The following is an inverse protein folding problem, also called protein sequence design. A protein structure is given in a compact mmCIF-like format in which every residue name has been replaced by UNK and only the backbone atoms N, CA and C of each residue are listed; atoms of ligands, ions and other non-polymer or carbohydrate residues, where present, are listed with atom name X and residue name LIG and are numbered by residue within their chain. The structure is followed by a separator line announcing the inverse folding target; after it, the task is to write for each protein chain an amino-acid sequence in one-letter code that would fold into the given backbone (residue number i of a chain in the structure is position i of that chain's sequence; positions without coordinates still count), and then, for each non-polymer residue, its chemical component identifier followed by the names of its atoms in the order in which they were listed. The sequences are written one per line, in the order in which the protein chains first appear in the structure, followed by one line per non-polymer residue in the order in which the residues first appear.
data_IF_364570244309
#
_entry.id   IF_364570244309
#
_cell.length_a   1.000
_cell.length_b   1.000
_cell.length_c   1.000
_cell.angle_alpha   90.00
_cell.angle_beta   90.00
_cell.angle_gamma   90.00
#
_symmetry.space_group_name_H-M   'P 1'
#
loop_
_entity.id
_entity.type
_entity.pdbx_description
1 polymer ?
#
# COMPACT_ATOMS: atom_id res chain seq x y z
N UNK A 1 -14.11 -25.70 -22.88
CA UNK A 1 -13.88 -24.66 -21.91
C UNK A 1 -13.35 -26.19 -21.00
N UNK A 2 -11.97 -26.45 -20.74
CA UNK A 2 -11.03 -27.80 -20.24
C UNK A 2 -10.01 -27.24 -19.50
N UNK A 3 -9.63 -27.54 -18.46
CA UNK A 3 -7.98 -27.35 -18.07
C UNK A 3 -7.16 -27.15 -18.89
N UNK A 4 -6.05 -26.18 -18.65
CA UNK A 4 -4.44 -25.94 -19.55
C UNK A 4 -3.36 -26.08 -19.11
N UNK A 5 -2.70 -27.13 -19.45
CA UNK A 5 -1.65 -27.07 -18.68
C UNK A 5 -0.79 -25.92 -18.88
N UNK A 6 -0.38 -25.66 -18.42
CA UNK A 6 0.66 -24.01 -18.47
C UNK A 6 2.25 -24.37 -18.18
N UNK A 7 2.53 -25.34 -17.29
CA UNK A 7 3.73 -26.17 -16.77
C UNK A 7 3.72 -27.53 -16.47
N UNK A 8 4.65 -28.18 -16.32
CA UNK A 8 4.57 -29.23 -15.47
C UNK A 8 3.89 -29.35 -14.30
N UNK A 9 3.14 -29.52 -14.10
CA UNK A 9 2.16 -29.43 -12.76
C UNK A 9 1.13 -28.24 -12.42
N UNK A 10 1.45 -27.36 -13.37
CA UNK A 10 0.25 -26.22 -13.48
C UNK A 10 -1.01 -26.40 -14.60
N UNK A 11 -1.87 -26.18 -14.01
CA UNK A 11 -3.44 -26.10 -15.22
C UNK A 11 -3.88 -24.88 -15.08
N UNK A 12 -4.52 -24.20 -15.69
CA UNK A 12 -5.36 -22.88 -15.15
C UNK A 12 -6.88 -23.59 -15.89
N UNK A 13 -7.95 -23.49 -15.72
CA UNK A 13 -8.97 -23.87 -16.44
C UNK A 13 -10.04 -22.56 -15.54
N UNK A 14 -11.45 -22.69 -16.13
CA UNK A 14 -12.68 -22.44 -15.51
C UNK A 14 -13.51 -23.07 -14.64
N UNK A 15 -14.60 -22.77 -13.98
CA UNK A 15 -14.94 -23.74 -12.82
C UNK A 15 -15.69 -24.89 -13.30
N UNK A 16 -16.25 -25.07 -15.19
CA UNK A 16 -16.39 -26.35 -15.39
C UNK A 16 -15.40 -27.52 -15.39
N UNK A 17 -14.06 -26.80 -15.21
CA UNK A 17 -12.73 -27.61 -15.18
C UNK A 17 -13.13 -28.61 -13.83
N UNK A 18 -13.04 -27.82 -12.62
CA UNK A 18 -13.71 -28.72 -11.26
C UNK A 18 -14.63 -29.16 -10.98
N UNK A 19 -15.59 -29.66 -12.33
CA UNK A 19 -16.73 -30.34 -12.46
C UNK A 19 -16.64 -31.69 -12.35
N UNK A 20 -15.51 -32.57 -13.08
CA UNK A 20 -14.82 -33.76 -13.64
C UNK A 20 -13.59 -34.47 -12.69
N UNK A 21 -13.64 -34.63 -11.10
CA UNK A 21 -12.71 -35.07 -10.82
C UNK A 21 -11.88 -36.10 -10.96
N UNK A 22 -12.97 -37.55 -12.53
CA UNK A 22 -11.92 -37.83 -13.01
C UNK A 22 -10.85 -37.37 -14.10
N UNK A 23 -11.11 -35.99 -14.42
CA UNK A 23 -10.14 -35.40 -15.25
C UNK A 23 -9.07 -34.57 -14.38
N UNK A 24 -8.83 -34.44 -12.98
CA UNK A 24 -8.70 -34.15 -12.42
C UNK A 24 -7.40 -34.92 -11.75
N UNK A 25 -8.28 -36.27 -11.41
CA UNK A 25 -7.22 -37.19 -11.03
C UNK A 25 -6.35 -38.04 -12.16
N UNK A 26 -6.52 -38.21 -13.46
CA UNK A 26 -6.36 -38.75 -14.85
C UNK A 26 -4.85 -37.71 -15.25
N UNK A 27 -5.16 -36.11 -14.81
CA UNK A 27 -3.90 -35.14 -14.70
C UNK A 27 -3.31 -35.02 -13.62
N UNK A 28 -3.09 -35.72 -12.50
CA UNK A 28 -2.75 -35.92 -11.29
C UNK A 28 -2.94 -34.76 -10.45
N UNK A 29 -3.53 -34.19 -10.77
CA UNK A 29 -4.03 -32.55 -9.90
C UNK A 29 -4.20 -33.59 -8.53
N UNK A 30 -3.60 -32.70 -7.39
CA UNK A 30 -3.65 -32.60 -6.16
C UNK A 30 -4.08 -31.95 -4.83
N UNK A 31 -4.27 -30.60 -5.93
CA UNK A 31 -4.71 -29.23 -5.24
C UNK A 31 -5.34 -28.29 -6.09
N UNK A 32 -6.40 -27.91 -5.47
CA UNK A 32 -7.19 -27.07 -6.75
C UNK A 32 -7.73 -25.34 -5.93
N UNK A 33 -7.07 -24.04 -6.16
CA UNK A 33 -6.94 -22.89 -6.12
C UNK A 33 -8.13 -22.24 -6.63
N UNK A 34 -9.21 -22.04 -5.92
CA UNK A 34 -10.18 -21.39 -6.39
C UNK A 34 -10.25 -19.97 -6.36
N UNK A 35 -10.34 -18.85 -7.36
CA UNK A 35 -9.94 -17.31 -7.27
C UNK A 35 -11.57 -16.94 -7.52
N UNK A 36 -12.72 -17.14 -6.64
CA UNK A 36 -13.87 -16.94 -7.23
C UNK A 36 -14.29 -16.04 -5.87
N UNK A 37 -15.45 -15.28 -5.89
CA UNK A 37 -16.05 -14.19 -4.58
C UNK A 37 -17.96 -14.63 -5.05
N UNK A 38 -18.44 -15.59 -5.05
CA UNK A 38 -19.91 -16.26 -5.96
C UNK A 38 -19.92 -15.31 -7.18
N UNK A 39 -20.62 -16.45 -8.00
CA UNK A 39 -20.31 -16.21 -9.67
C UNK A 39 -21.71 -14.85 -9.78
N UNK A 40 -20.72 -14.11 -10.33
CA UNK A 40 -21.70 -13.18 -11.02
C UNK A 40 -22.56 -13.30 -12.24
N UNK A 41 -23.92 -13.16 -12.63
CA UNK A 41 -24.46 -13.35 -13.75
C UNK A 41 -23.34 -13.69 -15.07
N UNK A 42 -23.46 -14.74 -15.57
CA UNK A 42 -22.41 -14.80 -17.21
C UNK A 42 -22.84 -13.39 -18.06
N UNK A 43 -22.00 -12.71 -17.85
CA UNK A 43 -22.00 -11.72 -18.95
C UNK A 43 -21.20 -11.67 -20.00
N UNK A 44 -21.41 -11.64 -21.10
CA UNK A 44 -21.05 -11.85 -22.41
C UNK A 44 -19.40 -11.45 -22.59
N UNK A 45 -18.31 -12.00 -22.52
CA UNK A 45 -16.89 -11.19 -23.04
C UNK A 45 -16.45 -11.13 -21.74
N UNK A 46 -16.81 -11.31 -20.50
CA UNK A 46 -15.99 -11.47 -19.59
C UNK A 46 -15.31 -12.79 -19.23
N UNK A 47 -14.31 -13.18 -19.98
CA UNK A 47 -12.93 -14.49 -19.46
C UNK A 47 -12.30 -14.62 -18.59
N UNK A 48 -12.07 -15.84 -18.52
CA UNK A 48 -10.70 -16.14 -17.00
C UNK A 48 -9.76 -15.08 -17.12
N UNK A 49 -9.95 -13.86 -15.89
CA UNK A 49 -9.01 -12.90 -15.48
C UNK A 49 -8.14 -13.33 -14.25
N UNK A 50 -9.00 -14.17 -13.41
CA UNK A 50 -8.41 -13.94 -12.30
C UNK A 50 -7.56 -15.11 -12.02
N UNK A 51 -7.85 -16.63 -12.51
CA UNK A 51 -7.18 -18.11 -12.48
C UNK A 51 -5.23 -17.17 -13.51
N UNK A 52 -5.74 -16.52 -14.59
CA UNK A 52 -4.61 -16.30 -15.49
C UNK A 52 -3.84 -14.83 -14.49
N UNK A 53 -4.04 -14.03 -13.79
CA UNK A 53 -3.37 -13.30 -12.95
C UNK A 53 -2.62 -14.19 -11.79
N UNK A 54 -3.22 -15.40 -11.44
CA UNK A 54 -2.50 -15.88 -10.31
C UNK A 54 -1.51 -16.97 -10.71
N UNK A 55 -1.96 -17.60 -12.25
CA UNK A 55 -0.54 -18.30 -13.12
C UNK A 55 0.22 -17.32 -13.12
N UNK A 56 0.09 -16.04 -13.36
CA UNK A 56 1.42 -15.10 -14.15
C UNK A 56 2.24 -14.77 -13.19
N UNK A 57 1.03 -14.66 -11.42
CA UNK A 57 2.01 -14.27 -10.18
C UNK A 57 2.78 -15.53 -10.14
N UNK A 58 2.46 -16.49 -10.21
CA UNK A 58 3.08 -17.94 -9.71
C UNK A 58 4.46 -17.80 -10.49
N UNK A 59 4.10 -17.51 -11.72
CA UNK A 59 5.70 -17.76 -12.50
C UNK A 59 6.25 -16.49 -12.33
N UNK A 60 5.82 -15.71 -12.10
CA UNK A 60 7.08 -14.14 -11.62
C UNK A 60 7.93 -15.09 -10.45
N UNK A 61 6.93 -15.10 -9.26
CA UNK A 61 7.60 -15.55 -8.00
C UNK A 61 8.56 -16.88 -8.28
N UNK A 62 8.36 -18.16 -9.40
CA UNK A 62 8.99 -19.20 -9.25
C UNK A 62 10.32 -19.06 -10.06
N UNK A 63 9.96 -18.69 -11.52
CA UNK A 63 10.95 -18.59 -12.49
C UNK A 63 11.43 -16.83 -12.50
N UNK A 64 11.39 -16.29 -11.63
CA UNK A 64 12.05 -14.79 -11.86
C UNK A 64 11.70 -14.51 -12.64
N UNK A 65 10.42 -14.45 -13.39
CA UNK A 65 9.96 -13.67 -14.52
C UNK A 65 9.45 -12.45 -14.07
N UNK A 66 9.60 -11.21 -15.43
CA UNK A 66 8.66 -10.37 -15.75
C UNK A 66 7.14 -10.37 -16.20
N UNK A 67 6.22 -9.51 -15.31
CA UNK A 67 4.86 -9.54 -15.46
C UNK A 67 4.44 -10.04 -16.98
N UNK A 68 5.16 -9.32 -18.01
CA UNK A 68 4.82 -9.55 -19.46
C UNK A 68 5.36 -10.93 -19.90
N UNK A 69 6.60 -11.62 -19.66
CA UNK A 69 6.76 -12.97 -20.07
C UNK A 69 5.86 -13.59 -19.12
N UNK A 70 5.87 -13.61 -17.69
CA UNK A 70 4.65 -14.63 -17.19
C UNK A 70 3.80 -14.42 -17.61
N UNK A 71 2.91 -13.73 -18.59
CA UNK A 71 1.77 -13.06 -19.17
C UNK A 71 1.86 -13.86 -20.46
N UNK A 72 3.09 -13.75 -21.32
CA UNK A 72 3.49 -14.03 -22.35
C UNK A 72 3.05 -16.19 -22.40
N UNK A 73 4.14 -16.14 -21.55
CA UNK A 73 4.29 -17.86 -21.16
C UNK A 73 2.88 -18.23 -21.04
N UNK A 74 1.97 -18.17 -19.97
CA UNK A 74 0.29 -18.72 -20.14
C UNK A 74 -0.02 -18.40 -21.44
N UNK A 75 -0.09 -17.09 -22.00
CA UNK A 75 -0.42 -17.28 -23.59
C UNK A 75 -0.29 -18.08 -24.62
N UNK A 76 1.44 -18.53 -24.20
CA UNK A 76 1.47 -19.97 -25.12
C UNK A 76 0.84 -20.79 -25.18
N UNK A 77 0.24 -21.49 -23.50
CA UNK A 77 -0.82 -22.46 -23.36
C UNK A 77 -1.98 -21.76 -23.61
N UNK A 78 -2.61 -21.01 -23.58
CA UNK A 78 -3.86 -20.67 -23.65
C UNK A 78 -3.65 -19.12 -24.66
N UNK A 79 -4.20 -19.11 -25.62
CA UNK A 79 -3.72 -17.55 -26.74
C UNK A 79 -4.99 -16.73 -26.08
N UNK A 80 -6.09 -16.90 -25.67
CA UNK A 80 -6.97 -16.02 -25.76
C UNK A 80 -7.07 -15.77 -23.66
N UNK A 81 -6.02 -15.95 -23.42
CA UNK A 81 -5.58 -15.73 -21.87
C UNK A 81 -5.65 -14.42 -21.52
N UNK A 82 -6.76 -13.21 -20.94
CA UNK A 82 -6.36 -11.84 -21.14
C UNK A 82 -6.49 -11.99 -19.55
N UNK A 83 -5.46 -10.41 -19.04
CA UNK A 83 -5.64 -9.94 -17.31
C UNK A 83 -6.38 -8.80 -17.61
N UNK A 84 -7.19 -8.33 -16.81
CA UNK A 84 -8.00 -7.22 -17.49
C UNK A 84 -7.20 -5.70 -16.50
N UNK A 85 -7.29 -4.50 -17.15
CA UNK A 85 -6.35 -3.46 -16.53
C UNK A 85 -5.78 -3.18 -14.68
N UNK A 86 -6.76 -3.80 -14.11
CA UNK A 86 -6.83 -3.66 -12.27
C UNK A 86 -5.66 -4.95 -12.10
N UNK A 87 -5.84 -6.25 -12.64
CA UNK A 87 -4.86 -7.26 -12.47
C UNK A 87 -3.54 -6.56 -13.05
N UNK A 88 -3.61 -6.48 -14.15
CA UNK A 88 -2.13 -5.63 -14.57
C UNK A 88 -1.44 -4.83 -14.38
N UNK A 89 -1.99 -4.17 -13.48
CA UNK A 89 -1.82 -2.55 -12.42
C UNK A 89 -1.05 -3.73 -10.58
N UNK A 90 -2.02 -4.90 -10.63
CA UNK A 90 -1.36 -5.36 -9.71
C UNK A 90 -0.28 -6.03 -9.66
N UNK A 91 0.14 -6.86 -10.89
CA UNK A 91 1.13 -8.02 -11.35
C UNK A 91 2.44 -6.79 -11.62
N UNK A 92 2.68 -5.39 -11.84
CA UNK A 92 3.22 -4.45 -12.44
C UNK A 92 4.21 -4.15 -10.94
N UNK A 93 2.97 -4.11 -10.05
CA UNK A 93 3.27 -3.57 -8.68
C UNK A 93 3.96 -4.76 -7.96
N UNK A 94 3.33 -6.07 -8.25
CA UNK A 94 4.02 -7.11 -7.19
C UNK A 94 5.35 -7.32 -7.98
N UNK A 95 5.28 -7.15 -8.94
CA UNK A 95 6.87 -7.08 -9.36
C UNK A 95 7.85 -6.29 -8.99
N UNK A 96 7.27 -5.03 -8.69
CA UNK A 96 8.23 -3.70 -8.19
C UNK A 96 8.75 -4.55 -6.75
N UNK A 97 7.39 -4.95 -6.33
CA UNK A 97 8.09 -4.99 -4.87
C UNK A 97 8.60 -6.57 -4.60
N UNK A 98 9.73 -6.80 -5.73
CA UNK A 98 10.53 -8.23 -5.81
C UNK A 98 9.23 -9.69 -5.60
N UNK A 99 8.03 -9.26 -6.42
CA UNK A 99 6.92 -10.72 -6.21
C UNK A 99 7.07 -11.12 -4.65
N UNK A 100 6.87 -10.05 -3.45
CA UNK A 100 6.49 -10.28 -2.86
C UNK A 100 5.37 -8.95 -2.23
N UNK A 101 4.69 -9.67 -1.02
CA UNK A 101 3.98 -8.71 -0.86
C UNK A 101 3.97 -8.46 0.88
N UNK A 102 4.98 -7.18 0.93
CA UNK A 102 5.50 -7.09 2.35
C UNK A 102 4.37 -5.32 2.22
N UNK A 103 3.51 -5.92 3.57
CA UNK A 103 2.55 -5.06 4.23
C UNK A 103 3.18 -3.84 4.71
N UNK A 104 4.09 -3.94 5.27
CA UNK A 104 4.87 -2.85 5.37
C UNK A 104 5.43 -1.60 4.74
N UNK A 105 5.76 -2.41 3.12
CA UNK A 105 6.32 -1.42 2.08
C UNK A 105 5.49 0.12 1.85
N UNK A 106 6.30 0.66 1.96
CA UNK A 106 5.51 2.19 1.35
C UNK A 106 4.63 1.97 -0.33
N UNK A 107 4.86 1.00 -0.75
CA UNK A 107 4.30 0.72 -2.27
C UNK A 107 3.03 -0.24 -1.99
N UNK A 108 2.93 -0.84 -0.92
CA UNK A 108 1.51 -1.62 -0.48
C UNK A 108 0.77 -0.74 0.06
N UNK A 109 1.37 0.11 1.28
CA UNK A 109 0.50 1.04 1.67
C UNK A 109 -0.07 1.88 1.16
N UNK A 110 0.48 2.46 -0.13
CA UNK A 110 -0.13 3.73 -0.99
C UNK A 110 -1.19 2.91 -2.13
N UNK A 111 -0.82 1.56 -2.42
CA UNK A 111 -2.03 1.01 -3.44
C UNK A 111 -3.23 0.55 -2.65
N UNK A 112 -3.27 0.14 -1.19
CA UNK A 112 -3.99 0.14 -0.42
C UNK A 112 -5.03 1.09 -0.08
N UNK A 113 -4.23 2.69 0.25
CA UNK A 113 -4.98 3.26 0.34
C UNK A 113 -5.72 4.20 -0.83
N UNK A 114 -5.08 3.68 -2.36
CA UNK A 114 -5.77 4.27 -3.46
C UNK A 114 -6.86 3.03 -3.71
N UNK A 115 -6.72 2.37 -3.63
CA UNK A 115 -7.88 1.41 -3.53
C UNK A 115 -9.34 1.14 -2.80
N UNK A 116 -9.05 2.24 -1.56
CA UNK A 116 -10.18 2.15 -0.54
C UNK A 116 -10.83 3.80 -1.13
N UNK A 117 -10.04 4.42 -1.97
CA UNK A 117 -10.36 6.21 -2.29
C UNK A 117 -11.41 6.04 -3.52
N UNK A 118 -10.68 4.86 -4.62
CA UNK A 118 -11.74 4.55 -5.18
C UNK A 118 -12.89 3.02 -5.41
N UNK A 119 -13.43 2.89 -4.41
CA UNK A 119 -14.60 2.06 -3.89
C UNK A 119 -15.34 2.55 -2.81
N UNK A 120 -14.95 4.18 -2.41
CA UNK A 120 -16.17 4.41 -1.37
C UNK A 120 -16.26 6.10 -1.91
N UNK A 121 -17.48 6.22 -2.18
CA UNK A 121 -18.25 7.81 -2.23
C UNK A 121 -17.80 8.44 -0.73
N UNK A 122 -17.75 7.60 0.58
CA UNK A 122 -18.02 8.09 1.59
C UNK A 122 -17.15 7.15 2.18
N UNK A 123 -16.47 6.75 2.91
CA UNK A 123 -15.90 5.62 4.14
C UNK A 123 -16.86 5.35 5.09
N UNK A 124 -17.97 4.81 5.39
CA UNK A 124 -19.34 4.10 6.43
C UNK A 124 -17.98 3.34 7.22
N UNK A 125 -17.41 2.21 6.66
CA UNK A 125 -16.43 1.67 7.11
C UNK A 125 -15.35 1.01 6.52
N UNK A 126 -14.43 1.09 7.76
CA UNK A 126 -13.07 0.85 7.03
C UNK A 126 -12.47 -0.03 7.85
N UNK A 127 -11.67 -0.91 7.33
CA UNK A 127 -11.27 -1.74 7.47
C UNK A 127 -9.99 -1.64 8.39
N UNK A 128 -9.85 -2.45 9.56
CA UNK A 128 -8.91 -2.14 10.60
C UNK A 128 -7.53 -2.43 10.23
N UNK A 129 -7.33 -2.82 9.19
CA UNK A 129 -5.92 -3.62 8.80
C UNK A 129 -5.59 -2.01 8.02
N UNK A 130 -6.34 -1.25 7.65
CA UNK A 130 -5.67 0.47 6.87
C UNK A 130 -5.18 1.17 7.52
N UNK A 131 -5.10 1.15 9.10
CA UNK A 131 -4.91 1.68 10.38
C UNK A 131 -3.58 1.30 10.06
N UNK A 132 -2.46 2.03 10.14
CA UNK A 132 -0.95 2.08 11.39
C UNK A 132 -1.19 2.14 12.79
N UNK A 133 -0.98 0.79 13.66
CA UNK A 133 -1.18 0.93 15.22
C UNK A 133 -1.01 1.68 15.82
N UNK A 134 -1.71 2.67 16.81
CA UNK A 134 -1.58 3.65 17.92
C UNK A 134 -0.54 3.88 18.45
N UNK A 135 0.36 4.68 18.29
CA UNK A 135 1.67 4.29 18.83
C UNK A 135 2.14 4.47 20.29
N UNK A 136 0.58 4.61 21.14
CA UNK A 136 0.25 4.73 22.27
C UNK A 136 -0.04 3.35 23.36
N UNK A 137 -0.85 2.77 21.92
CA UNK A 137 -1.17 1.32 22.46
C UNK A 137 0.23 0.55 22.74
N UNK A 138 0.36 -0.44 23.75
CA UNK A 138 1.64 -0.76 24.35
C UNK A 138 1.70 -2.22 23.68
N UNK A 139 2.59 -1.64 22.70
CA UNK A 139 3.36 -2.99 21.50
C UNK A 139 4.93 -2.32 21.81
N UNK A 140 5.88 -3.28 22.24
CA UNK A 140 6.90 -3.31 22.36
C UNK A 140 7.80 -3.41 20.83
N UNK A 141 7.99 -1.63 21.06
CA UNK A 141 8.46 -1.77 19.50
C UNK A 141 9.99 -1.79 19.81
N UNK A 142 10.44 -2.53 18.29
CA UNK A 142 11.93 -2.08 18.46
C UNK A 142 12.21 -0.77 18.35
N UNK A 143 13.48 -0.91 19.83
CA UNK A 143 13.89 0.46 20.44
C UNK A 143 14.67 2.27 19.06
N UNK A 144 14.60 1.64 18.37
CA UNK A 144 15.10 2.33 16.91
C UNK A 144 14.49 2.85 16.02
N UNK A 145 12.98 2.59 16.31
CA UNK A 145 11.81 3.66 15.31
C UNK A 145 12.03 5.07 15.76
N UNK A 146 11.73 6.09 14.97
CA UNK A 146 11.26 7.55 14.93
C UNK A 146 9.67 7.54 15.58
N UNK A 147 9.36 8.41 16.48
CA UNK A 147 8.29 8.69 17.02
C UNK A 147 7.52 10.16 16.59
N UNK A 148 6.90 10.53 16.30
CA UNK A 148 6.42 11.52 16.03
C UNK A 148 5.41 12.05 16.90
N UNK A 149 5.47 13.09 17.83
CA UNK A 149 4.89 13.09 18.98
C UNK A 149 3.79 14.93 19.15
N UNK A 150 2.85 14.85 19.18
CA UNK A 150 2.12 16.58 19.41
C UNK A 150 3.16 17.43 20.08
N UNK A 151 3.48 18.57 19.41
CA UNK A 151 3.99 19.56 19.81
C UNK A 151 3.63 20.35 21.26
N UNK A 152 1.96 20.33 21.26
CA UNK A 152 1.26 20.90 22.73
C UNK A 152 1.48 19.99 23.64
N UNK A 153 0.95 18.86 23.46
CA UNK A 153 1.01 17.71 24.55
C UNK A 153 1.49 16.60 24.93
N UNK A 154 2.32 16.45 24.11
CA UNK A 154 3.91 15.34 23.72
C UNK A 154 2.88 14.23 23.42
N UNK A 155 2.05 13.77 23.36
CA UNK A 155 1.36 12.70 22.63
C UNK A 155 1.59 12.16 21.43
N UNK A 156 2.02 10.93 21.92
CA UNK A 156 2.96 10.31 20.36
C UNK A 156 1.36 9.90 19.57
N UNK A 157 2.00 10.14 18.21
CA UNK A 157 0.70 10.53 16.85
C UNK A 157 0.81 9.55 15.94
N UNK A 158 2.14 9.06 15.41
CA UNK A 158 2.45 8.26 14.39
C UNK A 158 3.90 7.93 14.55
N UNK A 159 4.24 6.59 13.73
CA UNK A 159 5.91 6.80 13.65
C UNK A 159 6.30 7.09 12.19
N UNK A 160 7.53 6.47 11.98
CA UNK A 160 8.81 7.11 10.82
C UNK A 160 8.20 5.92 9.62
N UNK A 161 7.74 4.70 9.94
CA UNK A 161 7.30 3.52 9.19
C UNK A 161 5.36 4.16 8.46
N UNK A 162 4.87 4.82 9.06
CA UNK A 162 3.82 5.51 8.93
C UNK A 162 3.78 6.47 7.84
N UNK A 163 4.71 7.05 7.36
CA UNK A 163 5.39 8.04 6.22
C UNK A 163 5.38 7.75 5.01
N UNK A 164 4.48 8.09 4.37
CA UNK A 164 4.46 7.58 2.29
C UNK A 164 5.18 9.25 1.74
N UNK A 165 6.41 8.91 1.70
CA UNK A 165 7.24 10.09 1.12
C UNK A 165 7.08 10.18 -0.60
N UNK A 166 6.73 11.30 -0.71
CA UNK A 166 6.63 11.52 -2.50
C UNK A 166 7.53 12.34 -3.06
N UNK A 167 7.65 12.22 -4.23
CA UNK A 167 8.39 13.28 -4.86
C UNK A 167 7.92 14.17 -5.23
N UNK A 168 8.95 15.43 -5.36
CA UNK A 168 8.67 16.62 -6.07
C UNK A 168 7.48 16.96 -6.69
N UNK A 169 6.83 18.06 -7.01
CA UNK A 169 5.75 18.07 -8.10
C UNK A 169 6.63 18.92 -9.38
N UNK A 170 5.99 18.57 -10.25
CA UNK A 170 6.78 19.18 -11.63
C UNK A 170 5.39 20.58 -11.73
N UNK A 171 6.09 22.06 -12.17
CA UNK A 171 5.66 22.94 -12.23
C UNK A 171 5.81 24.29 -11.75
N UNK A 172 5.36 25.14 -11.83
CA UNK A 172 5.64 27.08 -11.22
C UNK A 172 5.87 26.60 -9.59
N UNK A 173 4.33 25.95 -9.18
CA UNK A 173 4.24 25.81 -7.37
C UNK A 173 5.34 25.02 -6.40
N UNK A 174 6.05 23.99 -7.67
CA UNK A 174 7.54 23.50 -7.22
C UNK A 174 8.98 24.28 -7.01
N UNK A 175 8.72 24.96 -7.93
CA UNK A 175 9.83 26.29 -8.52
C UNK A 175 9.61 27.48 -7.06
N UNK A 176 8.65 27.86 -7.13
CA UNK A 176 8.28 28.81 -6.29
C UNK A 176 8.87 29.26 -5.08
N UNK A 177 9.35 27.55 -4.15
CA UNK A 177 10.11 28.00 -2.67
C UNK A 177 11.90 27.21 -3.07
N UNK A 178 12.15 27.11 -4.51
CA UNK A 178 13.24 27.48 -4.61
C UNK A 178 14.01 28.96 -5.40
N UNK A 179 12.61 29.74 -5.44
CA UNK A 179 13.31 31.29 -5.51
C UNK A 179 13.95 31.80 -4.60
N UNK A 180 13.87 31.54 -3.09
CA UNK A 180 14.08 31.93 -1.87
C UNK A 180 15.59 31.51 -1.59
N UNK A 181 15.69 30.24 -1.99
CA UNK A 181 17.45 29.93 -1.58
C UNK A 181 18.06 30.22 -2.60
N UNK A 182 18.81 30.92 -2.05
CA UNK A 182 20.17 31.62 -3.61
C UNK A 182 20.76 30.25 -3.49
N UNK A 183 21.48 29.72 -4.79
CA UNK A 183 21.88 29.18 -5.25
C UNK A 183 23.26 28.94 -4.62
N UNK A 184 24.03 27.39 -3.96
CA UNK A 184 25.34 27.30 -4.02
C UNK A 184 25.44 26.25 -2.98
N UNK A 185 25.65 25.03 -3.00
CA UNK A 185 26.59 24.19 -2.92
C UNK A 185 25.63 22.71 -2.36
N UNK A 186 26.27 21.33 -2.80
CA UNK A 186 26.11 20.25 -2.21
C UNK A 186 25.51 19.06 -2.52
N UNK A 187 26.32 18.33 -3.30
CA UNK A 187 25.35 16.96 -2.82
C UNK A 187 25.31 16.51 -1.78
N UNK A 188 23.86 15.96 -1.31
CA UNK A 188 23.43 15.14 -0.44
C UNK A 188 22.05 14.42 -0.24
N UNK A 189 21.62 13.54 -0.38
CA UNK A 189 20.74 12.90 -0.24
C UNK A 189 19.51 13.94 -0.23
N UNK A 190 18.83 14.31 -1.17
CA UNK A 190 17.14 14.71 -1.22
C UNK A 190 15.86 14.61 0.32
N UNK A 191 16.20 15.10 1.40
CA UNK A 191 15.32 15.38 2.61
C UNK A 191 14.30 16.55 1.91
N UNK A 192 13.53 15.96 1.45
CA UNK A 192 12.38 16.54 1.15
C UNK A 192 12.23 18.56 2.30
N UNK A 193 11.89 19.03 1.29
CA UNK A 193 11.52 20.23 1.88
C UNK A 193 9.99 20.84 1.96
N UNK A 194 9.54 19.76 1.77
CA UNK A 194 7.65 19.30 2.40
C UNK A 194 7.56 20.37 3.75
N UNK A 195 6.20 21.20 3.61
CA UNK A 195 6.17 21.58 5.04
C UNK A 195 5.19 20.62 6.11
N UNK A 196 4.75 19.60 5.66
CA UNK A 196 3.89 18.71 6.07
C UNK A 196 4.53 17.19 5.72
N UNK A 197 4.03 16.38 6.45
CA UNK A 197 4.14 14.45 6.36
C UNK A 197 2.78 14.46 6.03
N UNK A 198 2.84 13.51 5.05
CA UNK A 198 1.76 12.48 4.36
C UNK A 198 2.08 11.25 4.82
N UNK A 199 0.95 10.38 5.90
CA UNK A 199 1.04 9.59 6.08
C UNK A 199 -0.03 8.43 5.77
N UNK A 200 0.08 7.14 6.33
CA UNK A 200 -1.07 6.26 6.21
C UNK A 200 -1.71 6.72 7.41
N UNK A 201 -3.32 6.52 7.38
CA UNK A 201 -4.11 6.85 8.24
C UNK A 201 -4.12 5.78 9.74
N UNK A 202 -3.70 6.90 11.38
CA UNK A 202 -3.49 5.83 12.53
C UNK A 202 -5.10 5.80 13.03
N UNK A 203 -4.61 4.37 13.94
CA UNK A 203 -6.22 3.97 14.43
C UNK A 203 -6.51 5.61 15.12
N UNK A 204 -6.06 6.29 15.70
CA UNK A 204 -6.74 7.17 16.97
C UNK A 204 -7.35 8.19 15.58
N UNK A 205 -7.08 8.05 14.26
CA UNK A 205 -8.08 9.04 13.77
C UNK A 205 -9.52 8.61 13.11
N UNK A 206 -9.52 7.35 13.10
CA UNK A 206 -10.59 6.42 12.47
C UNK A 206 -11.74 7.08 13.07
N UNK A 207 -12.43 7.89 14.12
CA UNK A 207 -13.55 8.65 14.67
C UNK A 207 -13.77 9.73 13.69
N UNK A 208 -12.41 10.66 13.11
CA UNK A 208 -12.73 12.20 12.07
C UNK A 208 -12.24 11.23 10.90
N UNK A 209 -12.52 10.16 9.87
CA UNK A 209 -12.60 10.06 8.68
C UNK A 209 -13.72 9.27 8.73
N UNK A 210 -14.76 8.53 9.40
CA UNK A 210 -15.53 7.64 9.24
C UNK A 210 -16.82 8.87 8.58
N UNK A 211 -17.66 8.47 7.20
CA UNK A 211 -18.65 8.78 6.72
C UNK A 211 -18.29 10.83 6.12
N UNK A 212 -17.27 10.99 6.05
CA UNK A 212 -16.26 12.02 5.43
C UNK A 212 -15.59 12.29 4.38
N UNK A 213 -15.73 12.85 3.61
CA UNK A 213 -14.33 13.00 2.86
C UNK A 213 -13.57 13.82 3.07
N UNK A 214 -13.36 15.28 3.55
CA UNK A 214 -12.21 15.89 4.37
C UNK A 214 -12.46 16.56 5.30
N UNK A 215 -11.90 17.10 6.11
CA UNK A 215 -11.39 17.32 7.72
C UNK A 215 -10.55 17.58 8.48
N UNK A 216 -10.17 17.73 9.40
CA UNK A 216 -9.63 18.56 10.20
C UNK A 216 -8.82 16.99 11.59
N UNK A 217 -7.44 17.00 11.28
CA UNK A 217 -6.79 16.07 12.05
C UNK A 217 -6.46 16.71 13.06
N UNK A 218 -7.15 16.40 14.62
CA UNK A 218 -7.12 16.75 15.57
C UNK A 218 -6.41 16.08 16.58
N UNK A 219 -5.36 16.53 17.76
CA UNK A 219 -4.79 15.65 18.66
C UNK A 219 -5.91 15.18 19.69
N UNK A 220 -5.97 13.81 19.42
CA UNK A 220 -6.73 12.82 20.55
C UNK A 220 -6.33 13.60 22.00
N UNK A 221 -5.81 14.09 22.18
CA UNK A 221 -5.24 14.29 23.75
C UNK A 221 -5.52 15.94 24.09
N UNK A 222 -5.13 16.82 23.23
CA UNK A 222 -5.41 18.20 23.42
C UNK A 222 -5.87 18.90 22.79
N UNK A 223 -6.50 18.64 21.67
CA UNK A 223 -7.58 18.82 20.25
C UNK A 223 -6.97 20.00 19.62
N UNK A 224 -5.39 20.66 19.56
CA UNK A 224 -5.04 21.43 19.20
C UNK A 224 -4.90 20.49 17.56
N UNK A 225 -4.93 21.83 16.51
CA UNK A 225 -4.69 21.12 14.91
C UNK A 225 -3.48 20.76 14.96
N UNK A 226 -3.76 19.39 14.58
CA UNK A 226 -2.32 18.70 13.58
C UNK A 226 -1.70 18.66 12.14
N UNK A 227 -3.23 18.76 11.13
CA UNK A 227 -3.40 18.64 9.86
C UNK A 227 -4.73 18.55 9.09
N UNK A 228 -5.13 18.01 7.79
CA UNK A 228 -5.97 17.73 7.39
C UNK A 228 -5.91 16.85 6.76
N UNK A 229 -7.30 16.10 6.43
CA UNK A 229 -7.00 14.79 5.18
C UNK A 229 -8.08 15.33 4.11
N UNK A 230 -7.82 14.62 3.17
CA UNK A 230 -8.98 14.49 2.15
C UNK A 230 -8.69 13.48 1.32
N UNK A 231 -9.89 12.65 1.27
CA UNK A 231 -9.85 11.05 0.70
C UNK A 231 -9.58 11.33 -0.97
N UNK A 232 -10.23 12.74 -1.53
CA UNK A 232 -9.72 13.12 -2.86
C UNK A 232 -8.26 13.50 -3.32
N UNK A 233 -7.62 13.64 -2.33
CA UNK A 233 -6.57 14.09 -2.21
C UNK A 233 -6.09 15.51 -1.93
N UNK A 234 -4.70 16.01 -1.71
CA UNK A 234 -4.47 17.03 -1.78
C UNK A 234 -3.10 17.84 -2.55
N UNK A 235 -2.64 18.80 -2.49
CA UNK A 235 -1.53 19.55 -3.10
C UNK A 235 -0.61 19.92 -1.94
N UNK A 236 0.29 19.44 -1.84
CA UNK A 236 1.85 19.58 -1.20
C UNK A 236 2.25 21.00 -1.59
N UNK A 237 2.65 21.36 -0.62
CA UNK A 237 3.94 22.95 -0.81
C UNK A 237 4.82 22.72 -1.65
N UNK A 238 5.27 21.02 -2.20
CA UNK A 238 6.11 20.94 -3.24
C UNK A 238 5.68 20.75 -4.72
N UNK A 239 3.94 21.18 -4.63
CA UNK A 239 3.58 20.72 -5.77
C UNK A 239 2.53 19.69 -6.13
N UNK A 240 3.53 18.57 -5.74
CA UNK A 240 2.73 17.18 -5.41
C UNK A 240 1.59 17.13 -5.33
N UNK A 241 1.07 16.46 -6.20
CA UNK A 241 -1.03 16.50 -6.01
C UNK A 241 -0.58 14.45 -4.90
N UNK A 242 -1.21 14.61 -3.79
CA UNK A 242 -1.16 13.05 -3.38
C UNK A 242 -2.37 12.58 -2.92
N UNK A 243 -2.78 11.67 -3.21
CA UNK A 243 -4.43 10.78 -2.99
C UNK A 243 -4.15 9.66 -2.62
N UNK A 244 -5.19 9.24 -1.85
CA UNK A 244 -5.19 10.20 -0.77
C UNK A 244 -4.15 10.99 0.17
N UNK A 245 -4.99 12.24 0.99
CA UNK A 245 -3.80 12.72 1.54
C UNK A 245 -4.25 12.93 2.59
N UNK A 246 -3.49 12.31 4.28
CA UNK A 246 -3.61 12.51 5.35
C UNK A 246 -2.26 13.18 5.51
N UNK A 247 -2.79 14.54 5.93
CA UNK A 247 -1.07 15.46 5.58
C UNK A 247 -1.28 15.69 7.78
N UNK A 248 -0.26 15.67 8.11
CA UNK A 248 0.22 16.46 9.40
C UNK A 248 1.26 17.43 9.39
N UNK A 249 0.77 18.61 9.96
CA UNK A 249 1.58 19.98 9.63
C UNK A 249 3.21 20.07 10.65
N UNK A 250 4.97 19.76 9.98
CA UNK A 250 5.46 19.59 10.79
C UNK A 250 5.69 20.38 11.62
N UNK A 251 5.33 21.68 11.85
CA UNK A 251 5.40 22.77 12.80
C UNK A 251 4.34 22.37 14.01
N UNK A 252 4.24 21.21 13.72
CA UNK A 252 2.85 20.88 15.19
C UNK A 252 3.32 19.58 15.62
N UNK A 253 4.08 19.19 15.17
CA UNK A 253 4.66 17.61 15.74
C UNK A 253 6.32 17.70 15.68
N UNK A 254 6.62 16.96 16.91
CA UNK A 254 8.31 17.27 17.33
C UNK A 254 9.03 15.31 17.36
N UNK A 255 9.81 15.34 16.15
CA UNK A 255 10.71 13.92 16.03
C UNK A 255 11.25 13.72 17.30
N UNK A 256 11.30 12.90 17.99
CA UNK A 256 11.94 12.21 18.84
C UNK A 256 12.31 11.11 18.07
N UNK A 257 13.38 10.44 18.65
CA UNK A 257 13.94 9.19 18.30
C UNK A 257 14.31 8.25 19.73
N UNK A 258 13.61 7.54 19.87
CA UNK A 258 13.76 6.38 20.70
C UNK A 258 15.56 5.72 20.86
N UNK A 259 16.25 5.82 21.69
CA UNK A 259 17.28 5.46 21.68
C UNK A 259 17.66 3.67 22.46
N UNK A 260 18.52 3.08 21.78
CA UNK A 260 18.42 1.50 22.86
C UNK A 260 18.79 1.75 24.58
N UNK A 261 17.79 1.33 25.19
CA UNK A 261 18.02 1.81 26.75
C UNK A 261 19.27 0.49 26.61
N UNK A 262 20.70 1.07 26.51
CA UNK A 262 21.78 0.19 27.12
C UNK A 262 21.43 -0.03 28.92
N UNK A 263 21.51 -1.63 28.96
CA UNK A 263 21.65 -1.68 29.97
C UNK A 263 22.79 -1.35 30.95
N UNK A 264 22.30 -0.48 32.00
CA UNK A 264 23.01 0.12 32.39
C UNK A 264 23.29 -1.26 33.65
N UNK A 265 24.52 -1.95 33.80
CA UNK A 265 24.67 -2.40 34.55
C UNK A 265 25.13 -2.11 36.25
N UNK A 266 24.23 -1.84 37.20
CA UNK A 266 24.50 -1.60 38.66
C UNK A 266 26.20 -2.16 38.81
N UNK A 267 27.23 -1.00 39.43
CA UNK A 267 28.30 -1.79 39.59
C UNK A 267 27.78 -2.24 41.50
N UNK A 268 28.35 -3.65 40.90
CA UNK A 268 28.32 -4.72 42.52
C UNK A 268 29.01 -3.87 43.76
N UNK A 269 28.58 -2.91 44.39
CA UNK A 269 29.32 -3.50 46.23
C UNK A 269 29.60 -4.36 46.20
#
# INVERSE_FOLDING_TARGET
GGMVLVLPGLYVGGVESCSSPEALAAAGVVAVLTVDAEEPPAVPGVRASRSVAVAAAYLMKTQGLGWEQALAAVRAAKPDAQVNPGFQRQLKLYEAMGCAVDTSSVLYKRYRLEMLSERFSEPQDLPPEVFAVDPTTICQTLNTEVLYRCRKCRRALFRSSSILSHTEGIGPTAFAHKRITNSAQLSGNGQEKCTSYFIEPVQWMEPALLGVMEGQLLCPKCKSKLGSFSWRGDQCSCGRWVTPAFQIHRSRVDEVRTLPVGNFQTPKT
#
